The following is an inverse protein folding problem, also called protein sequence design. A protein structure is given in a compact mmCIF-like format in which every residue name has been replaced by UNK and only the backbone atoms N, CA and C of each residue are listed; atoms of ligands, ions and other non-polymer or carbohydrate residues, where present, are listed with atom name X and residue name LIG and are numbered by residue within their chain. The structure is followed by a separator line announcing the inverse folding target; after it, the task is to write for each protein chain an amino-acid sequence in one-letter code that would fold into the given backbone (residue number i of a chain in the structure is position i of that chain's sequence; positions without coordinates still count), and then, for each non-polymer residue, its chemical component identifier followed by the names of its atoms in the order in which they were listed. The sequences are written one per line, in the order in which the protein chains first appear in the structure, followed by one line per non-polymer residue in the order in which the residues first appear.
data_IF_990586762207
#
_entry.id   IF_990586762207
#
_cell.length_a   1.000
_cell.length_b   1.000
_cell.length_c   1.000
_cell.angle_alpha   90.00
_cell.angle_beta   90.00
_cell.angle_gamma   90.00
#
_symmetry.space_group_name_H-M   'P 1'
#
loop_
_entity.id
_entity.type
_entity.pdbx_description
1 polymer ?
#
# COMPACT_ATOMS: atom_id res chain seq x y z
N UNK A 1 -19.32 -11.81 19.02
CA UNK A 1 -18.27 -11.93 20.54
C UNK A 1 -16.98 -11.37 19.75
N UNK A 2 -16.27 -11.67 18.88
CA UNK A 2 -15.33 -11.47 18.68
C UNK A 2 -14.49 -10.00 18.03
N UNK A 3 -16.18 -9.41 16.97
CA UNK A 3 -15.90 -8.14 17.07
C UNK A 3 -16.23 -6.87 18.15
N UNK A 4 -16.57 -7.19 19.02
CA UNK A 4 -17.09 -6.64 20.43
C UNK A 4 -15.86 -6.04 21.21
N UNK A 5 -14.79 -7.56 21.43
CA UNK A 5 -13.65 -6.93 21.52
C UNK A 5 -12.74 -6.28 20.91
N UNK A 6 -13.13 -5.85 19.98
CA UNK A 6 -12.46 -4.84 18.79
C UNK A 6 -13.15 -2.85 18.92
N UNK A 7 -13.72 -2.82 20.05
CA UNK A 7 -14.82 -2.25 19.76
C UNK A 7 -14.09 -0.77 21.01
N UNK A 8 -12.70 -0.62 20.99
CA UNK A 8 -12.20 0.49 21.33
C UNK A 8 -10.78 0.89 21.21
N UNK A 9 -10.72 2.07 20.73
CA UNK A 9 -9.48 2.78 19.96
C UNK A 9 -8.18 2.81 21.33
N UNK A 10 -7.77 1.75 21.84
CA UNK A 10 -7.10 2.19 22.85
C UNK A 10 -5.91 1.36 22.35
N UNK A 11 -4.34 1.72 22.93
CA UNK A 11 -2.98 1.22 22.58
C UNK A 11 -2.94 -0.29 22.67
N UNK A 12 -3.98 -0.83 23.36
CA UNK A 12 -3.95 -2.39 23.82
C UNK A 12 -4.50 -3.35 22.61
N UNK A 13 -5.20 -2.61 21.32
CA UNK A 13 -5.87 -2.91 20.12
C UNK A 13 -4.64 -3.77 19.55
N UNK A 14 -4.00 -2.09 19.54
CA UNK A 14 -2.96 -2.29 18.59
C UNK A 14 -1.94 -2.99 18.52
N UNK A 15 -1.59 -3.71 19.92
CA UNK A 15 -0.38 -4.08 20.33
C UNK A 15 -1.25 -5.26 19.92
N UNK A 16 -2.35 -5.92 20.85
CA UNK A 16 -2.82 -7.25 20.49
C UNK A 16 -2.87 -7.18 18.76
N UNK A 17 -3.19 -6.75 17.80
CA UNK A 17 -2.89 -6.80 16.77
C UNK A 17 -1.61 -7.02 15.63
N UNK A 18 -0.83 -6.30 16.74
CA UNK A 18 1.06 -6.59 16.12
C UNK A 18 1.02 -7.94 16.70
N UNK A 19 1.00 -8.49 18.08
CA UNK A 19 1.38 -10.04 18.76
C UNK A 19 0.73 -10.95 17.55
N UNK A 20 -0.78 -10.43 17.10
CA UNK A 20 -1.83 -11.76 15.75
C UNK A 20 -0.38 -11.84 14.72
N UNK A 21 -0.19 -10.56 14.31
CA UNK A 21 0.51 -10.48 13.07
C UNK A 21 1.77 -11.18 13.73
N UNK A 22 2.91 -11.37 14.60
CA UNK A 22 3.83 -11.91 14.92
C UNK A 22 3.33 -13.70 14.92
N UNK A 23 1.91 -13.57 15.21
CA UNK A 23 1.90 -15.55 15.45
C UNK A 23 1.35 -15.53 14.10
N UNK A 24 0.79 -14.97 13.04
CA UNK A 24 0.11 -15.47 11.84
C UNK A 24 1.92 -15.02 10.73
N UNK A 25 2.68 -14.76 10.69
CA UNK A 25 3.59 -14.82 10.27
C UNK A 25 4.90 -16.07 10.66
N UNK A 26 4.79 -16.49 11.75
CA UNK A 26 5.55 -17.68 12.31
C UNK A 26 4.60 -19.06 11.94
N UNK A 27 2.98 -18.94 11.61
CA UNK A 27 2.23 -20.02 11.28
C UNK A 27 2.63 -20.29 9.45
N UNK A 28 2.63 -19.16 9.11
CA UNK A 28 2.71 -19.14 7.35
C UNK A 28 4.37 -18.78 6.91
N UNK A 29 5.13 -18.52 7.05
CA UNK A 29 6.28 -18.46 6.46
C UNK A 29 7.71 -19.46 7.54
N UNK A 30 8.41 -19.94 6.71
CA UNK A 30 9.61 -20.77 7.40
C UNK A 30 10.65 -19.72 7.74
N UNK A 31 10.88 -20.56 8.85
CA UNK A 31 11.61 -20.08 10.07
C UNK A 31 13.32 -19.59 9.14
N UNK A 32 13.70 -20.73 8.12
CA UNK A 32 14.97 -20.32 7.44
C UNK A 32 15.54 -19.44 7.14
N UNK A 33 14.78 -17.91 6.98
CA UNK A 33 15.34 -16.91 7.13
C UNK A 33 14.57 -15.47 7.49
N UNK A 34 14.23 -16.12 9.21
CA UNK A 34 13.76 -15.05 10.43
C UNK A 34 13.74 -13.55 10.34
N UNK A 35 15.14 -13.50 10.16
CA UNK A 35 15.92 -11.73 10.17
C UNK A 35 15.14 -11.06 9.17
N UNK A 36 15.23 -11.43 7.75
CA UNK A 36 14.36 -10.94 6.78
C UNK A 36 12.59 -10.79 7.06
N UNK A 37 12.27 -11.96 7.28
CA UNK A 37 10.46 -11.98 8.00
C UNK A 37 10.24 -11.11 8.92
N UNK A 38 11.27 -10.59 9.77
CA UNK A 38 11.21 -9.55 10.75
C UNK A 38 11.37 -8.57 10.46
N UNK A 39 12.30 -8.08 9.19
CA UNK A 39 12.11 -7.36 8.74
C UNK A 39 10.96 -6.59 7.76
N UNK A 40 10.76 -7.73 7.28
CA UNK A 40 9.41 -7.26 6.34
C UNK A 40 7.95 -7.24 7.27
N UNK A 41 8.35 -7.59 8.51
CA UNK A 41 7.34 -7.26 9.42
C UNK A 41 7.38 -5.89 9.75
N UNK A 42 8.41 -5.53 10.17
CA UNK A 42 8.43 -4.07 10.74
C UNK A 42 7.95 -2.98 9.79
N UNK A 43 8.25 -3.26 8.50
CA UNK A 43 8.08 -2.20 7.16
C UNK A 43 6.05 -2.68 6.79
N UNK A 44 5.54 -3.80 7.59
CA UNK A 44 4.18 -3.59 6.96
C UNK A 44 3.38 -3.12 8.20
N UNK A 45 4.19 -2.69 9.46
CA UNK A 45 3.70 -2.33 10.73
C UNK A 45 4.07 -1.04 10.51
N UNK A 46 4.91 -0.61 10.03
CA UNK A 46 5.54 1.12 9.83
C UNK A 46 4.63 1.73 8.37
N UNK A 47 4.01 0.65 7.53
CA UNK A 47 3.31 0.78 6.78
C UNK A 47 1.90 1.53 7.05
N UNK A 48 1.36 0.12 8.07
CA UNK A 48 -0.12 0.50 9.07
C UNK A 48 -0.05 2.00 9.99
N UNK A 49 1.19 2.30 10.57
CA UNK A 49 1.08 3.12 11.21
C UNK A 49 1.06 4.83 10.17
N UNK A 50 1.71 4.44 9.07
CA UNK A 50 1.29 5.47 7.71
C UNK A 50 -0.01 5.60 7.76
N UNK A 51 -0.82 4.41 6.65
CA UNK A 51 -1.83 4.50 6.74
C UNK A 51 -3.01 4.78 7.77
N UNK A 52 -2.68 4.69 9.13
CA UNK A 52 -3.77 5.47 10.13
C UNK A 52 -3.36 6.79 10.36
N UNK A 53 -2.48 7.69 10.13
CA UNK A 53 -1.80 8.93 9.97
C UNK A 53 -2.53 9.16 8.97
N UNK A 54 -2.35 8.75 7.74
CA UNK A 54 -3.38 9.34 6.28
C UNK A 54 -4.52 9.13 6.73
N UNK A 55 -5.12 8.32 7.15
CA UNK A 55 -6.94 7.84 7.39
C UNK A 55 -7.62 9.31 8.39
N UNK A 56 -6.50 9.22 9.90
CA UNK A 56 -7.00 9.92 10.78
C UNK A 56 -7.03 11.24 10.53
N UNK A 57 -5.80 11.89 9.83
CA UNK A 57 -5.32 13.72 9.46
C UNK A 57 -6.29 14.09 8.31
N UNK A 58 -6.94 13.07 6.98
CA UNK A 58 -7.09 13.57 6.23
C UNK A 58 -9.33 13.01 6.16
N UNK A 59 -9.70 12.53 7.48
CA UNK A 59 -11.01 12.29 8.05
C UNK A 59 -11.71 11.52 6.60
N UNK A 60 -10.88 10.48 6.27
CA UNK A 60 -11.54 9.16 5.60
C UNK A 60 -12.37 8.41 6.14
N UNK A 61 -11.69 8.01 7.45
CA UNK A 61 -12.68 7.27 7.66
C UNK A 61 -13.39 8.14 9.10
N UNK A 62 -14.25 8.20 9.73
CA UNK A 62 -14.64 8.84 11.42
C UNK A 62 -14.72 7.84 11.66
N UNK A 63 -13.60 8.23 13.27
CA UNK A 63 -13.20 7.59 14.45
C UNK A 63 -13.51 5.44 14.35
N UNK A 64 -12.96 5.54 12.86
CA UNK A 64 -13.34 3.82 12.87
C UNK A 64 -12.11 2.52 13.95
N UNK A 65 -13.38 2.05 15.12
CA UNK A 65 -12.34 0.77 15.64
C UNK A 65 -11.86 -0.32 14.96
N UNK A 66 -12.03 -0.64 14.05
CA UNK A 66 -11.88 -1.96 13.58
C UNK A 66 -10.69 -1.41 12.73
N UNK A 67 -9.62 -0.78 12.34
CA UNK A 67 -8.68 -1.02 11.40
C UNK A 67 -7.38 -1.34 11.79
N UNK A 68 -7.74 -1.90 13.38
CA UNK A 68 -6.36 -3.08 13.96
C UNK A 68 -6.61 -4.28 13.50
N UNK A 69 -8.08 -4.54 12.94
CA UNK A 69 -8.44 -5.88 12.22
C UNK A 69 -8.52 -6.14 11.00
N UNK A 70 -8.42 -5.09 10.04
CA UNK A 70 -7.75 -4.86 8.71
C UNK A 70 -6.43 -5.47 8.33
N UNK A 71 -5.52 -4.83 9.66
CA UNK A 71 -4.31 -5.30 9.41
C UNK A 71 -4.10 -6.62 10.02
N UNK A 72 -4.99 -7.14 10.67
CA UNK A 72 -4.76 -8.54 11.06
C UNK A 72 -5.30 -9.79 9.89
N UNK A 73 -6.51 -8.94 9.00
CA UNK A 73 -6.82 -9.98 7.94
C UNK A 73 -5.77 -9.56 7.09
N UNK A 74 -5.25 -8.69 6.56
CA UNK A 74 -4.03 -8.73 5.38
C UNK A 74 -2.78 -9.31 5.88
N UNK A 75 -2.72 -9.37 7.05
CA UNK A 75 -1.08 -10.11 7.51
C UNK A 75 -1.43 -11.52 6.68
N UNK A 76 -2.33 -12.22 7.20
CA UNK A 76 -2.54 -13.67 6.83
C UNK A 76 -2.47 -14.22 5.52
N UNK A 77 -2.96 -12.97 4.54
CA UNK A 77 -2.63 -12.79 3.11
C UNK A 77 -1.21 -12.77 2.37
N UNK A 78 -0.67 -10.93 3.29
CA UNK A 78 0.36 -10.80 2.95
C UNK A 78 1.75 -11.75 3.06
N UNK A 79 1.55 -13.02 4.02
CA UNK A 79 2.24 -14.13 4.67
C UNK A 79 2.38 -15.00 3.38
N UNK A 80 1.31 -15.32 3.14
CA UNK A 80 1.43 -16.64 2.38
C UNK A 80 1.70 -16.30 0.95
N UNK A 81 2.07 -14.97 0.35
CA UNK A 81 2.77 -14.56 -0.66
C UNK A 81 4.17 -14.41 -0.29
N UNK A 82 5.34 -14.43 -1.58
CA UNK A 82 6.67 -13.97 -1.96
C UNK A 82 6.66 -12.85 -1.38
N UNK A 83 7.62 -12.35 -0.76
CA UNK A 83 7.60 -10.90 -0.46
C UNK A 83 8.84 -10.27 0.08
N UNK A 84 9.17 -9.55 -1.09
CA UNK A 84 10.42 -8.58 -1.76
C UNK A 84 10.40 -7.32 -0.64
N UNK A 85 11.36 -7.41 0.41
CA UNK A 85 12.10 -6.19 1.37
C UNK A 85 11.82 -4.79 0.31
N UNK A 86 12.83 -4.94 -0.43
CA UNK A 86 12.41 -3.52 -1.22
C UNK A 86 11.14 -3.31 -1.91
N UNK A 87 10.30 -4.19 -2.81
CA UNK A 87 8.59 -4.07 -2.90
C UNK A 87 8.14 -3.16 -1.99
N UNK A 88 8.21 -4.13 -0.55
CA UNK A 88 8.17 -3.35 0.53
C UNK A 88 8.11 -1.85 0.90
N UNK A 89 9.53 -1.61 1.42
CA UNK A 89 10.48 -0.70 1.55
C UNK A 89 9.68 0.48 0.30
N UNK A 90 9.48 0.38 -1.37
CA UNK A 90 8.59 1.23 -2.00
C UNK A 90 7.71 1.31 -2.42
N UNK A 91 6.62 0.86 -1.37
CA UNK A 91 5.11 1.04 -1.08
C UNK A 91 5.45 2.18 -0.28
N UNK A 92 5.81 2.15 0.95
CA UNK A 92 6.07 3.03 2.19
C UNK A 92 6.42 4.37 1.94
N UNK A 93 7.24 4.53 0.51
CA UNK A 93 7.46 5.73 0.11
C UNK A 93 6.83 6.09 -0.64
N UNK A 94 5.40 5.46 -1.60
CA UNK A 94 4.68 5.67 -2.32
C UNK A 94 3.74 6.49 -1.33
N UNK A 95 3.30 5.38 -0.28
CA UNK A 95 2.26 6.15 0.47
C UNK A 95 3.10 7.68 1.22
N UNK A 96 3.88 7.52 1.56
CA UNK A 96 4.22 9.12 2.00
C UNK A 96 3.90 10.49 0.88
N UNK A 97 4.45 9.91 -0.56
CA UNK A 97 3.89 10.82 -1.39
C UNK A 97 2.19 10.96 -1.42
N UNK A 98 1.74 9.81 -1.03
CA UNK A 98 0.09 10.01 -1.18
C UNK A 98 -0.46 10.63 0.31
N UNK A 99 0.23 10.66 1.15
CA UNK A 99 0.18 11.41 2.15
C UNK A 99 0.26 13.12 2.07
N UNK A 100 1.35 13.55 1.43
CA UNK A 100 1.50 14.77 1.20
C UNK A 100 0.19 15.34 0.07
N UNK A 101 -0.07 14.51 -1.04
CA UNK A 101 -1.11 14.62 -1.95
C UNK A 101 -2.56 14.74 -0.79
N UNK A 102 -2.69 14.37 -0.15
CA UNK A 102 -4.26 14.48 0.98
C UNK A 102 -3.91 15.79 1.35
N UNK A 103 -2.83 16.44 1.93
CA UNK A 103 -2.00 17.27 2.99
C UNK A 103 -2.22 19.08 2.08
N UNK A 104 -2.47 18.60 0.90
CA UNK A 104 -2.41 19.96 -0.33
C UNK A 104 -3.67 20.28 -0.25
N UNK A 105 -4.60 20.02 0.23
CA UNK A 105 -6.07 20.55 0.77
C UNK A 105 -5.93 21.59 1.12
N UNK A 106 -4.72 21.55 2.49
CA UNK A 106 -4.32 22.54 3.21
C UNK A 106 -3.51 23.59 2.79
N UNK A 107 -3.95 24.89 2.72
CA UNK A 107 -3.08 25.89 1.63
C UNK A 107 -1.52 26.14 2.47
N UNK A 108 -1.16 25.41 3.57
CA UNK A 108 -0.08 25.81 4.81
C UNK A 108 1.35 25.36 3.81
N UNK A 109 2.24 25.82 3.78
CA UNK A 109 3.42 24.93 3.06
C UNK A 109 3.57 24.35 1.92
N UNK A 110 2.33 24.85 0.56
CA UNK A 110 2.05 23.95 -0.40
C UNK A 110 3.17 23.70 -1.58
N UNK A 111 4.14 24.67 -1.36
CA UNK A 111 5.68 24.46 -2.24
C UNK A 111 6.34 22.91 -1.62
N UNK A 112 6.26 23.19 -0.30
CA UNK A 112 7.08 22.27 0.81
C UNK A 112 6.41 20.52 -0.10
N UNK A 113 5.30 20.83 0.30
CA UNK A 113 4.64 19.56 0.05
C UNK A 113 4.64 19.40 -1.37
N UNK A 114 4.78 20.30 -2.27
CA UNK A 114 4.63 19.81 -3.51
C UNK A 114 6.10 19.13 -3.79
N UNK A 115 7.25 20.00 -3.42
CA UNK A 115 8.39 18.99 -3.64
C UNK A 115 8.35 17.94 -2.83
N UNK A 116 7.82 17.73 -2.08
CA UNK A 116 8.28 16.72 -0.76
C UNK A 116 7.26 15.25 -1.94
N UNK A 117 6.01 15.79 -2.21
CA UNK A 117 5.62 14.52 -3.32
C UNK A 117 6.43 14.09 -4.36
N UNK A 118 7.35 14.98 -5.28
CA UNK A 118 7.95 14.38 -6.38
C UNK A 118 9.61 13.46 -5.40
N UNK A 119 9.67 13.95 -4.36
CA UNK A 119 10.95 13.61 -3.89
C UNK A 119 10.82 12.02 -2.95
N UNK A 120 9.68 11.84 -2.31
CA UNK A 120 9.11 10.47 -2.30
C UNK A 120 9.05 9.54 -3.43
N UNK A 121 7.96 10.40 -3.79
CA UNK A 121 7.41 9.20 -5.28
C UNK A 121 8.58 8.77 -5.89
N UNK A 122 9.93 9.47 -6.31
CA UNK A 122 11.14 9.11 -6.75
C UNK A 122 12.02 8.06 -5.70
N UNK A 123 11.93 8.09 -4.50
CA UNK A 123 12.97 7.26 -3.80
C UNK A 123 11.76 5.83 -4.05
N UNK A 124 10.80 5.94 -4.16
CA UNK A 124 9.58 4.70 -4.46
C UNK A 124 9.72 3.84 -5.86
N UNK A 125 10.15 4.64 -6.97
CA UNK A 125 10.74 4.37 -8.10
C UNK A 125 12.11 4.04 -8.13
N UNK A 126 13.00 4.15 -7.29
CA UNK A 126 14.32 4.23 -7.47
C UNK A 126 14.27 2.24 -6.61
N UNK A 127 13.58 2.26 -5.52
CA UNK A 127 13.59 1.01 -4.88
C UNK A 127 12.96 -0.06 -5.55
N UNK A 128 11.83 0.37 -6.49
CA UNK A 128 11.17 -0.80 -7.31
C UNK A 128 10.66 0.31 -8.40
N UNK A 129 11.68 -0.09 -9.58
CA UNK A 129 10.81 0.30 -10.87
C UNK A 129 9.48 0.68 -11.38
N UNK A 130 8.75 -0.28 -10.97
CA UNK A 130 7.02 -0.45 -11.33
C UNK A 130 6.56 0.42 -10.79
N UNK A 131 7.08 1.13 -9.79
CA UNK A 131 6.45 2.26 -9.29
C UNK A 131 6.15 3.70 -9.91
N UNK A 132 6.67 3.47 -11.17
CA UNK A 132 6.66 4.78 -12.07
C UNK A 132 5.64 4.31 -13.07
N UNK A 133 4.12 3.21 -12.21
CA UNK A 133 2.95 3.05 -13.24
C UNK A 133 2.21 4.17 -12.17
N UNK A 134 2.36 4.03 -10.95
CA UNK A 134 1.69 5.11 -9.85
C UNK A 134 1.68 6.79 -10.26
N UNK A 135 2.55 7.28 -11.68
CA UNK A 135 2.65 8.35 -12.30
C UNK A 135 1.09 9.08 -12.02
N UNK A 136 0.36 7.92 -12.83
CA UNK A 136 -0.98 8.71 -12.84
C UNK A 136 -2.25 9.05 -11.77
N UNK A 137 -1.68 8.21 -10.27
CA UNK A 137 -2.32 8.37 -9.18
C UNK A 137 -1.91 9.52 -8.65
N UNK A 138 -0.62 10.31 -8.73
CA UNK A 138 0.05 11.12 -8.40
C UNK A 138 -0.04 12.60 -9.00
N UNK A 139 -0.37 12.42 -10.12
CA UNK A 139 -1.00 13.23 -11.41
C UNK A 139 -2.26 13.91 -11.03
N UNK A 140 -3.32 12.64 -10.85
CA UNK A 140 -4.83 13.22 -10.35
C UNK A 140 -5.16 13.55 -9.11
N UNK A 141 -3.80 12.89 -8.18
CA UNK A 141 -3.92 13.25 -6.73
C UNK A 141 -3.53 15.00 -6.66
N UNK A 142 -2.48 15.12 -7.57
CA UNK A 142 -2.02 16.76 -7.72
C UNK A 142 -3.66 17.87 -8.13
N UNK A 143 -4.30 16.99 -9.05
CA UNK A 143 -4.89 17.85 -10.21
C UNK A 143 -6.27 17.61 -9.08
N UNK A 144 -6.85 16.28 -8.36
CA UNK A 144 -8.14 16.75 -7.53
C UNK A 144 -8.31 17.45 -6.39
N UNK A 145 -6.94 17.23 -5.70
CA UNK A 145 -6.53 18.42 -4.15
C UNK A 145 -5.97 19.68 -4.43
N UNK A 146 -5.53 20.19 -5.56
CA UNK A 146 -5.03 21.18 -5.86
C UNK A 146 -5.01 21.98 -7.29
N UNK A 147 -4.37 22.18 -8.49
CA UNK A 147 -4.22 22.11 -9.58
C UNK A 147 -3.36 22.53 -10.29
N UNK A 148 -3.23 21.78 -11.46
CA UNK A 148 -2.15 21.03 -12.02
C UNK A 148 -1.65 22.95 -12.94
N UNK A 149 -0.42 23.27 -13.03
CA UNK A 149 0.04 24.39 -13.87
C UNK A 149 1.55 23.70 -13.97
N UNK A 150 2.50 24.72 -15.23
CA UNK A 150 3.61 24.36 -15.22
C UNK A 150 4.77 24.45 -13.95
N UNK A 151 4.18 25.50 -13.23
CA UNK A 151 4.73 25.81 -11.81
C UNK A 151 4.70 24.79 -11.13
N UNK A 152 3.74 24.00 -10.83
CA UNK A 152 3.58 23.05 -10.38
C UNK A 152 4.07 21.51 -10.57
N UNK A 153 4.17 21.19 -11.50
CA UNK A 153 5.28 20.23 -12.16
C UNK A 153 6.41 20.77 -11.95
N UNK A 154 6.80 22.03 -12.30
CA UNK A 154 8.40 21.98 -11.80
C UNK A 154 9.22 22.03 -10.76
N UNK A 155 8.12 22.25 -9.43
CA UNK A 155 8.34 22.05 -8.05
C UNK A 155 8.37 20.12 -7.77
N UNK A 156 7.33 19.54 -8.34
CA UNK A 156 7.63 18.16 -8.44
C UNK A 156 8.92 17.97 -8.86
N UNK A 157 8.96 18.11 -9.84
CA UNK A 157 10.61 17.71 -11.02
C UNK A 157 11.74 18.56 -10.06
N UNK A 158 11.51 19.35 -9.10
CA UNK A 158 12.60 19.51 -8.57
C UNK A 158 12.62 18.88 -6.85
N UNK A 159 11.72 18.12 -6.81
CA UNK A 159 11.69 17.84 -5.25
C UNK A 159 12.21 16.05 -6.12
N UNK A 160 11.72 15.38 -7.56
CA UNK A 160 12.47 14.57 -7.87
C UNK A 160 13.92 14.54 -8.18
N UNK A 161 14.54 15.50 -8.47
CA UNK A 161 15.92 16.45 -8.50
C UNK A 161 17.19 16.45 -7.12
N UNK A 162 15.84 16.36 -6.15
CA UNK A 162 16.72 16.25 -4.71
C UNK A 162 16.76 14.77 -4.36
N UNK A 163 15.80 14.01 -4.42
CA UNK A 163 15.99 12.54 -4.34
C UNK A 163 17.11 12.23 -5.22
N UNK A 164 17.19 12.45 -6.91
CA UNK A 164 18.02 11.66 -7.46
C UNK A 164 19.85 11.91 -6.99
N UNK A 165 19.54 13.27 -6.63
CA UNK A 165 20.78 13.76 -5.71
C UNK A 165 21.43 12.99 -4.17
N UNK A 166 20.67 12.70 -3.68
CA UNK A 166 20.88 12.11 -2.10
C UNK A 166 21.37 10.50 -2.88
N UNK A 167 20.31 10.25 -4.14
CA UNK A 167 20.52 8.47 -4.47
C UNK A 167 22.12 8.65 -4.72
N UNK A 168 22.20 9.56 -5.68
CA UNK A 168 23.79 9.30 -6.28
C UNK A 168 24.87 9.42 -5.52
N UNK A 169 24.82 10.79 -3.93
CA UNK A 169 25.54 10.47 -3.10
C UNK A 169 25.47 9.02 -2.62
N UNK A 170 24.28 8.51 -1.92
CA UNK A 170 24.62 7.38 -1.54
C UNK A 170 25.62 6.42 -2.37
N UNK A 171 25.20 6.00 -3.19
CA UNK A 171 26.27 5.24 -4.88
C UNK A 171 27.53 5.64 -4.93
N UNK A 172 27.69 7.00 -4.53
CA UNK A 172 29.23 7.32 -4.53
C UNK A 172 29.53 6.83 -3.58
N UNK A 173 29.52 6.98 -2.43
CA UNK A 173 29.88 6.65 -0.79
C UNK A 173 29.75 5.08 -0.91
N UNK A 174 29.18 4.26 -1.31
CA UNK A 174 28.64 2.40 -1.04
C UNK A 174 29.52 1.86 -2.07
N UNK A 175 28.91 2.33 -3.10
CA UNK A 175 29.66 1.26 -4.30
C UNK A 175 30.80 2.32 -5.26
N UNK A 176 31.13 3.20 -5.14
CA UNK A 176 32.48 3.87 -5.68
C UNK A 176 31.76 3.60 -7.17
N UNK A 177 31.00 3.47 -7.57
CA UNK A 177 30.27 3.46 -8.93
C UNK A 177 30.16 5.10 -9.93
N UNK A 178 31.25 5.08 -10.63
CA UNK A 178 31.50 6.08 -11.72
C UNK A 178 30.06 6.31 -12.13
N UNK A 179 29.16 7.82 -12.30
CA UNK A 179 27.75 8.46 -12.58
C UNK A 179 28.22 8.44 -13.77
N UNK A 180 28.42 7.62 -14.90
CA UNK A 180 28.27 7.62 -16.45
C UNK A 180 26.61 7.73 -17.18
N UNK A 181 26.47 8.59 -18.17
CA UNK A 181 25.09 7.86 -19.01
C UNK A 181 25.12 6.61 -19.00
N UNK A 182 25.78 5.60 -18.96
CA UNK A 182 25.56 4.03 -19.18
C UNK A 182 25.02 4.13 -17.75
N UNK A 183 25.19 4.33 -16.60
CA UNK A 183 24.34 3.56 -15.40
C UNK A 183 22.88 4.34 -15.69
N UNK A 184 22.75 5.29 -16.08
CA UNK A 184 20.76 5.57 -16.35
C UNK A 184 19.90 4.84 -17.51
N UNK A 185 21.20 4.56 -18.24
CA UNK A 185 20.60 3.82 -19.48
C UNK A 185 20.55 2.17 -19.10
N UNK A 186 21.63 1.44 -18.27
CA UNK A 186 21.52 0.40 -17.39
C UNK A 186 19.99 0.63 -16.32
N UNK A 187 19.93 1.02 -15.96
CA UNK A 187 18.71 1.07 -14.76
C UNK A 187 17.50 1.12 -15.78
N UNK A 188 17.48 1.55 -16.97
CA UNK A 188 16.22 1.52 -17.66
C UNK A 188 16.09 0.57 -18.48
N UNK A 189 16.75 -0.43 -18.85
CA UNK A 189 17.06 -1.78 -19.11
C UNK A 189 17.14 -2.52 -18.24
N UNK A 190 17.14 -2.54 -16.99
CA UNK A 190 17.13 -3.17 -16.34
C UNK A 190 15.40 -3.26 -15.71
N UNK A 191 14.61 -1.90 -15.71
CA UNK A 191 12.95 -1.51 -15.80
C UNK A 191 12.51 -2.29 -16.81
N UNK A 192 13.19 -2.63 -18.23
CA UNK A 192 12.84 -3.23 -19.43
C UNK A 192 12.59 -4.73 -19.38
N UNK A 193 13.48 -5.12 -18.29
CA UNK A 193 14.20 -6.83 -18.71
C UNK A 193 13.42 -6.91 -17.48
N UNK A 194 13.39 -6.42 -15.82
CA UNK A 194 12.55 -7.28 -15.46
C UNK A 194 11.12 -7.31 -15.72
N UNK A 195 10.40 -6.38 -16.41
CA UNK A 195 9.12 -6.36 -17.49
C UNK A 195 9.40 -7.32 -17.95
N UNK A 196 10.13 -7.38 -19.11
CA UNK A 196 10.31 -8.42 -20.17
C UNK A 196 10.78 -10.09 -20.12
N UNK A 197 11.45 -10.27 -18.35
CA UNK A 197 11.51 -11.68 -18.19
C UNK A 197 10.66 -12.39 -17.27
N UNK A 198 9.53 -11.30 -17.37
CA UNK A 198 8.40 -11.79 -16.11
C UNK A 198 7.23 -12.44 -17.51
N UNK A 199 7.60 -13.47 -17.82
CA UNK A 199 7.33 -14.86 -18.42
C UNK A 199 6.54 -15.65 -17.60
N UNK A 200 6.31 -15.09 -16.25
CA UNK A 200 6.12 -16.10 -15.86
C UNK A 200 4.55 -15.63 -15.80
N UNK A 201 3.86 -15.11 -16.24
CA UNK A 201 2.22 -14.29 -16.17
C UNK A 201 1.14 -15.25 -16.25
N UNK A 202 1.88 -16.55 -16.26
CA UNK A 202 0.85 -18.09 -15.87
C UNK A 202 0.86 -18.54 -14.95
N UNK A 203 1.68 -18.45 -14.48
CA UNK A 203 2.51 -18.88 -12.83
C UNK A 203 2.30 -18.98 -11.59
N UNK A 204 1.09 -18.17 -11.67
CA UNK A 204 0.44 -17.20 -10.31
C UNK A 204 -0.67 -18.36 -9.62
N UNK A 205 -0.21 -17.59 -8.28
CA UNK A 205 -0.49 -18.99 -6.84
C UNK A 205 -2.27 -18.76 -6.95
N UNK A 206 -3.37 -19.52 -7.01
CA UNK A 206 -4.97 -19.45 -6.81
C UNK A 206 -4.92 -18.21 -5.48
N UNK A 207 -4.50 -18.62 -4.90
CA UNK A 207 -4.40 -17.82 -3.46
C UNK A 207 -4.13 -16.31 -3.61
N UNK A 208 -3.15 -16.19 -4.48
CA UNK A 208 -3.31 -14.62 -5.37
C UNK A 208 -4.49 -14.12 -5.69
N UNK A 209 -4.97 -14.80 -6.92
CA UNK A 209 -5.82 -14.16 -8.12
C UNK A 209 -7.25 -14.09 -6.94
N UNK A 210 -7.92 -15.14 -5.77
CA UNK A 210 -8.64 -15.06 -5.17
C UNK A 210 -8.83 -13.60 -4.23
N UNK A 211 -7.46 -13.63 -3.68
CA UNK A 211 -7.50 -12.24 -3.15
C UNK A 211 -7.69 -11.07 -3.92
N UNK A 212 -7.02 -10.71 -4.74
CA UNK A 212 -7.18 -9.97 -5.54
C UNK A 212 -8.83 -9.58 -6.25
N UNK A 213 -9.39 -10.75 -6.28
CA UNK A 213 -10.72 -10.69 -6.92
C UNK A 213 -11.44 -10.26 -5.89
N UNK A 214 -11.08 -10.55 -4.19
CA UNK A 214 -12.01 -10.62 -3.06
C UNK A 214 -11.76 -8.84 -2.74
N UNK A 215 -10.68 -8.22 -2.79
CA UNK A 215 -10.47 -7.23 -3.13
C UNK A 215 -10.96 -6.36 -3.99
N UNK A 216 -11.02 -6.38 -5.55
CA UNK A 216 -11.88 -6.15 -6.43
C UNK A 216 -13.53 -6.14 -6.15
N UNK A 217 -13.77 -7.25 -5.55
CA UNK A 217 -15.34 -7.13 -4.79
C UNK A 217 -15.72 -6.20 -3.96
N UNK A 218 -14.81 -6.38 -2.98
CA UNK A 218 -15.27 -5.54 -1.63
C UNK A 218 -14.91 -4.10 -2.03
N UNK A 219 -14.43 -3.51 -3.11
CA UNK A 219 -13.96 -2.27 -3.59
C UNK A 219 -15.45 -1.71 -4.38
N UNK A 220 -15.71 -2.86 -5.12
CA UNK A 220 -16.40 -2.30 -6.08
C UNK A 220 -17.96 -1.99 -5.19
N UNK A 221 -18.32 -3.24 -4.14
CA UNK A 221 -19.25 -2.48 -3.31
C UNK A 221 -19.54 -1.75 -2.45
N UNK A 222 -18.23 -1.00 -1.71
CA UNK A 222 -17.66 0.04 -1.33
C UNK A 222 -18.16 0.79 -2.20
N UNK A 223 -17.79 1.24 -3.79
CA UNK A 223 -17.51 2.16 -4.59
C UNK A 223 -19.48 2.50 -4.80
N UNK A 224 -20.34 1.38 -4.99
CA UNK A 224 -21.38 1.76 -5.36
C UNK A 224 -22.42 2.12 -3.46
N UNK A 225 -21.80 1.99 -2.29
CA UNK A 225 -22.46 2.18 -1.89
C UNK A 225 -22.41 3.35 -0.57
N UNK A 226 -20.58 3.74 -0.85
CA UNK A 226 -19.82 4.69 0.50
C UNK A 226 -19.55 5.41 -0.63
N UNK A 227 -19.67 6.24 -1.72
CA UNK A 227 -19.41 7.03 -2.78
C UNK A 227 -19.16 8.83 -2.07
N UNK A 228 -20.39 8.59 -1.31
CA UNK A 228 -20.08 9.86 -0.70
C UNK A 228 -21.20 11.22 -1.04
N UNK A 229 -22.08 11.27 -0.09
CA UNK A 229 -23.09 12.29 -0.53
C UNK A 229 -22.37 13.85 -0.96
N UNK A 230 -21.87 13.83 0.23
CA UNK A 230 -20.74 15.32 0.21
C UNK A 230 -19.70 15.65 -1.14
N UNK A 231 -19.40 16.76 -1.76
CA UNK A 231 -18.67 17.14 -2.70
C UNK A 231 -17.25 16.43 -2.16
N UNK A 232 -16.68 16.97 -0.92
CA UNK A 232 -15.79 16.65 -0.14
C UNK A 232 -15.05 15.62 0.47
N UNK A 233 -16.47 14.56 0.36
CA UNK A 233 -15.99 13.08 0.16
C UNK A 233 -15.83 12.48 -0.88
N UNK A 234 -16.80 12.60 -2.15
CA UNK A 234 -16.18 12.32 -3.02
C UNK A 234 -15.27 12.45 -4.02
N UNK A 235 -14.65 13.76 -3.54
CA UNK A 235 -12.88 13.94 -4.31
C UNK A 235 -12.15 13.11 -3.36
N UNK A 236 -12.66 12.57 -2.18
CA UNK A 236 -11.40 11.80 -1.54
C UNK A 236 -11.44 10.44 -2.37
N UNK A 237 -12.63 9.91 -2.45
CA UNK A 237 -12.84 8.62 -2.72
C UNK A 237 -12.92 8.19 -4.51
N UNK A 238 -13.10 9.55 -5.16
CA UNK A 238 -12.44 9.28 -6.82
C UNK A 238 -10.98 9.13 -6.33
N UNK A 239 -10.04 10.31 -5.77
CA UNK A 239 -8.90 9.75 -5.42
C UNK A 239 -8.83 8.56 -5.34
N UNK A 240 -9.15 7.59 -4.02
CA UNK A 240 -8.74 6.39 -3.42
C UNK A 240 -8.87 5.38 -4.50
N UNK A 241 -9.87 5.58 -5.60
CA UNK A 241 -10.19 4.52 -7.01
C UNK A 241 -9.78 4.71 -7.77
N UNK A 242 -8.52 6.06 -7.81
CA UNK A 242 -7.49 6.00 -9.65
C UNK A 242 -6.21 5.37 -8.49
N UNK A 243 -6.34 5.19 -7.33
CA UNK A 243 -4.85 4.88 -6.35
C UNK A 243 -5.12 2.95 -6.25
N UNK A 244 -6.38 2.82 -6.23
CA UNK A 244 -6.95 1.53 -6.33
C UNK A 244 -6.63 0.55 -7.40
N UNK A 245 -7.47 1.40 -8.55
CA UNK A 245 -7.15 0.93 -10.18
C UNK A 245 -5.74 0.48 -10.43
N UNK A 246 -4.82 1.16 -9.90
CA UNK A 246 -3.03 1.01 -10.12
C UNK A 246 -3.18 0.02 -9.43
N UNK A 247 -3.29 -0.12 -8.22
CA UNK A 247 -2.84 -1.13 -7.40
C UNK A 247 -3.31 -2.26 -8.08
N UNK A 248 -4.40 -2.96 -7.80
CA UNK A 248 -5.04 -3.69 -8.62
C UNK A 248 -5.12 -4.62 -9.91
N UNK A 249 -4.24 -3.32 -10.79
CA UNK A 249 -4.12 -3.60 -12.12
C UNK A 249 -2.44 -4.29 -12.00
N UNK A 250 -1.25 -3.73 -10.83
CA UNK A 250 0.02 -4.25 -10.67
C UNK A 250 -0.66 -5.46 -9.95
N UNK A 251 -1.15 -5.59 -8.95
CA UNK A 251 -1.61 -7.06 -8.07
C UNK A 251 -1.92 -8.33 -9.04
N UNK A 252 -2.78 -7.56 -10.39
CA UNK A 252 -2.94 -8.99 -10.89
C UNK A 252 -1.82 -9.42 -12.08
N UNK A 253 -0.95 -8.22 -12.58
CA UNK A 253 0.43 -8.86 -13.08
C UNK A 253 1.40 -9.56 -12.55
N UNK A 254 1.95 -9.43 -10.91
CA UNK A 254 2.69 -9.76 -10.27
C UNK A 254 2.48 -9.80 -8.89
N UNK A 255 2.21 -11.62 -8.02
CA UNK A 255 2.08 -11.91 -6.76
C UNK A 255 2.70 -10.98 -6.00
N UNK A 256 3.53 -10.36 -6.16
CA UNK A 256 4.62 -9.13 -4.69
C UNK A 256 4.14 -8.08 -4.66
N UNK A 257 2.82 -8.00 -6.12
CA UNK A 257 2.86 -5.99 -5.51
C UNK A 257 1.17 -6.72 -5.08
N UNK A 258 0.94 -7.75 -4.43
CA UNK A 258 -0.39 -7.36 -3.83
C UNK A 258 -0.15 -6.55 -2.60
N UNK A 259 1.04 -6.06 -1.95
CA UNK A 259 1.13 -5.39 -0.83
C UNK A 259 0.90 -4.07 -1.27
N UNK A 260 0.51 -3.60 -2.65
CA UNK A 260 -0.02 -2.29 -3.12
C UNK A 260 -1.91 -2.00 -3.00
N UNK A 261 -2.39 -3.50 -2.84
CA UNK A 261 -3.52 -3.02 -1.96
C UNK A 261 -3.71 -3.03 -0.85
N UNK A 262 -2.98 -2.56 0.23
CA UNK A 262 -3.28 -2.85 1.55
C UNK A 262 -4.20 -1.64 2.01
N UNK A 263 -3.82 -0.16 1.92
CA UNK A 263 -3.96 0.80 1.81
C UNK A 263 -5.59 0.96 1.72
N UNK A 264 -5.81 0.28 0.39
CA UNK A 264 -7.43 1.24 -0.21
C UNK A 264 -8.13 -0.22 0.20
N UNK A 265 -7.61 -1.43 0.60
CA UNK A 265 -7.79 -2.62 1.56
C UNK A 265 -8.97 -2.22 2.44
N UNK A 266 -7.69 -1.79 3.01
CA UNK A 266 -7.85 -1.22 4.74
C UNK A 266 -8.76 -0.45 4.74
N UNK A 267 -8.79 0.92 4.20
CA UNK A 267 -10.11 1.81 4.15
C UNK A 267 -11.36 1.42 3.88
N UNK A 268 -11.38 0.96 2.80
CA UNK A 268 -13.16 -0.24 2.15
C UNK A 268 -13.74 -0.89 2.95
N UNK A 269 -12.40 -1.84 3.55
CA UNK A 269 -13.13 -2.91 4.15
C UNK A 269 -13.15 -2.56 5.88
N UNK A 270 -12.76 -2.06 6.01
CA UNK A 270 -12.88 -1.09 7.27
C UNK A 270 -14.23 -0.14 7.45
N UNK A 271 -14.33 0.46 6.17
CA UNK A 271 -15.62 1.02 6.36
C UNK A 271 -16.83 0.65 6.19
N UNK A 272 -16.97 -1.02 5.31
CA UNK A 272 -17.64 -1.94 4.90
C UNK A 272 -17.86 -2.02 6.80
N UNK A 273 -17.19 -3.13 7.36
CA UNK A 273 -17.17 -3.32 8.58
C UNK A 273 -17.73 -2.35 9.69
N UNK A 274 -17.52 -1.40 9.55
CA UNK A 274 -17.89 -0.70 10.74
C UNK A 274 -19.66 0.03 10.86
N UNK A 275 -20.34 -0.35 9.38
CA UNK A 275 -21.47 0.00 8.40
C UNK A 275 -22.31 -1.23 9.07
N UNK A 276 -22.04 -2.71 8.92
CA UNK A 276 -22.19 -3.61 8.90
C UNK A 276 -22.29 -4.56 10.12
N UNK A 277 -21.16 -3.79 11.12
CA UNK A 277 -21.03 -4.55 12.76
C UNK A 277 -22.41 -5.23 13.37
N UNK A 278 -23.37 -4.44 12.89
CA UNK A 278 -24.77 -5.09 13.69
C UNK A 278 -25.46 -6.40 13.41
N UNK A 279 -25.14 -6.73 11.80
CA UNK A 279 -25.22 -7.99 11.36
C UNK A 279 -24.58 -9.26 11.24
N UNK A 280 -25.23 -9.73 11.78
CA UNK A 280 -24.61 -11.10 12.57
C UNK A 280 -24.05 -11.80 11.34
N UNK A 281 -24.95 -11.81 10.37
CA UNK A 281 -24.46 -12.21 9.32
C UNK A 281 -23.11 -12.05 8.67
N UNK A 282 -22.56 -10.75 9.01
CA UNK A 282 -21.54 -9.85 8.57
C UNK A 282 -20.42 -10.52 9.92
N UNK A 283 -20.99 -10.63 10.89
CA UNK A 283 -19.77 -11.43 12.05
C UNK A 283 -19.03 -12.43 11.56
N UNK A 284 -20.48 -13.56 10.56
CA UNK A 284 -19.79 -15.07 10.24
C UNK A 284 -18.54 -14.89 9.55
N UNK A 285 -19.28 -14.18 8.14
CA UNK A 285 -18.64 -13.99 7.00
C UNK A 285 -17.32 -13.50 7.22
N UNK A 286 -16.73 -12.50 8.30
CA UNK A 286 -15.37 -11.81 8.60
C UNK A 286 -14.91 -13.23 9.44
N UNK A 287 -15.73 -13.97 10.51
CA UNK A 287 -14.89 -15.19 10.97
C UNK A 287 -14.10 -16.37 9.74
N UNK A 288 -15.33 -16.54 8.88
CA UNK A 288 -14.76 -17.51 7.44
C UNK A 288 -13.83 -16.58 6.98
N UNK A 289 -14.11 -15.73 6.47
CA UNK A 289 -12.54 -15.34 5.90
C UNK A 289 -11.21 -14.96 6.91
N UNK A 290 -11.26 -14.73 8.08
CA UNK A 290 -10.36 -14.85 9.03
C UNK A 290 -9.76 -16.48 8.99
N UNK A 291 -10.69 -17.23 9.24
CA UNK A 291 -10.57 -18.87 8.94
C UNK A 291 -9.61 -19.67 8.25
N UNK A 292 -10.44 -18.76 6.55
CA UNK A 292 -9.69 -19.67 5.40
C UNK A 292 -8.45 -19.14 5.48
N UNK A 293 -8.38 -17.79 5.66
CA UNK A 293 -6.82 -16.82 5.48
C UNK A 293 -5.60 -17.63 6.59
N UNK A 294 -6.07 -17.73 7.89
CA UNK A 294 -5.44 -18.29 8.96
C UNK A 294 -5.41 -19.92 8.53
N UNK A 295 -5.34 -20.68 7.88
CA UNK A 295 -5.72 -22.06 7.69
C UNK A 295 -4.27 -22.19 6.37
N UNK A 296 -3.16 -22.55 6.64
CA UNK A 296 -2.11 -22.98 6.08
C UNK A 296 -2.20 -23.78 5.10
N UNK A 297 -2.17 -23.47 3.59
CA UNK A 297 -2.16 -24.29 2.78
C UNK A 297 -1.28 -25.04 2.67
N UNK A 298 -0.83 -26.06 2.99
CA UNK A 298 0.41 -26.75 3.13
C UNK A 298 0.06 -27.74 1.35
N UNK A 299 0.29 -27.02 0.29
CA UNK A 299 0.38 -27.44 -0.75
C UNK A 299 1.82 -27.86 -1.14
N UNK A 300 2.14 -29.17 -0.81
CA UNK A 300 3.30 -30.16 -0.66
C UNK A 300 3.78 -29.47 -2.51
N UNK A 301 4.84 -28.94 -2.10
CA UNK A 301 4.94 -28.38 -3.43
C UNK A 301 6.37 -29.85 -3.02
N UNK A 302 6.09 -31.36 -4.23
CA UNK A 302 7.20 -31.78 -4.85
C UNK A 302 7.52 -31.46 -5.70
#
# INVERSE_FOLDING_TARGET
MIIRVFKFTKLPQVIAAIIISILIMLAFKNIDNLVAEIYSLSLLVAIFFLSLFIISKNSILKNNQYISLGLIIFCGVYFKMPSEINITASYLFLLLSIRKIYSLKSKKNQNKKLFDIGFWYLISIILNPVNLFFIITILTGIFIFYKISPVVVLKIVAGMLGATLIALFYFDLTENIQLTQDYFIDIIDQIWIAYSANDTFLNQNLDHWLFASISLLIFLYYSFRFFGNNLGERIKNLFLITFFINSILLSFVINEYSIFLFFPFLVTLVKIISELKDNLFFETVVLIAIILNSYPYNFLTN
#
